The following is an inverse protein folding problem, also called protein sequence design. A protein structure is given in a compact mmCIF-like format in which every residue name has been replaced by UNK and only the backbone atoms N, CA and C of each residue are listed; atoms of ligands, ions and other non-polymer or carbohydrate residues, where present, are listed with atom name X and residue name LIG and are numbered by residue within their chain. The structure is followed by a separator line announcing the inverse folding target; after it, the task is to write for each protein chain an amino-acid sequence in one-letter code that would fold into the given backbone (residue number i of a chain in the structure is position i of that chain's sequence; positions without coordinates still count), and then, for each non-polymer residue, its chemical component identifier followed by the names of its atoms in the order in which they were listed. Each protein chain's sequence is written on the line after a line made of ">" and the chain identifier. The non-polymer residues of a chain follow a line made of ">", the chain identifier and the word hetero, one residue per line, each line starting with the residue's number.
data_IF_061360400463
#
_entry.id   IF_061360400463
#
_cell.length_a   1.000
_cell.length_b   1.000
_cell.length_c   1.000
_cell.angle_alpha   90.00
_cell.angle_beta   90.00
_cell.angle_gamma   90.00
#
_symmetry.space_group_name_H-M   'P 1'
#
loop_
_entity.id
_entity.type
_entity.pdbx_description
1 polymer ?
#
# COMPACT_ATOMS: atom_id res chain seq x y z
N UNK A 1 3.90 -16.34 21.61
CA UNK A 1 4.32 -17.43 21.28
C UNK A 1 3.33 -17.77 20.10
N UNK A 2 3.67 -18.79 19.44
CA UNK A 2 2.71 -19.13 18.43
C UNK A 2 3.45 -20.70 18.07
N UNK A 3 1.79 -21.33 17.67
CA UNK A 3 1.68 -22.78 17.14
C UNK A 3 1.28 -22.68 15.54
N UNK A 4 1.94 -24.00 14.79
CA UNK A 4 2.07 -24.36 13.80
C UNK A 4 1.15 -25.21 13.24
N UNK A 5 0.03 -25.43 12.40
CA UNK A 5 -0.74 -26.47 11.77
C UNK A 5 -0.59 -26.91 10.62
N UNK A 6 0.15 -28.04 10.22
CA UNK A 6 0.67 -28.64 9.23
C UNK A 6 -0.32 -28.01 7.49
N UNK A 7 -1.72 -28.13 7.74
CA UNK A 7 -2.54 -27.78 7.19
C UNK A 7 -3.14 -26.46 6.88
N UNK A 8 -3.02 -26.04 5.29
CA UNK A 8 -3.21 -25.18 5.07
C UNK A 8 -4.83 -24.45 5.30
N UNK A 9 -4.89 -23.03 5.41
CA UNK A 9 -5.96 -22.51 5.61
C UNK A 9 -7.00 -22.78 5.00
N UNK A 10 -6.82 -23.14 3.62
CA UNK A 10 -7.43 -22.96 2.39
C UNK A 10 -6.56 -23.95 1.36
N UNK A 11 -7.21 -24.77 0.40
CA UNK A 11 -6.65 -25.69 -1.09
C UNK A 11 -5.77 -24.37 -1.45
N UNK A 12 -4.53 -24.32 -1.89
CA UNK A 12 -3.99 -23.65 -2.38
C UNK A 12 -2.83 -24.59 -3.43
N UNK A 13 -3.67 -24.86 -4.47
CA UNK A 13 -2.86 -25.93 -5.48
C UNK A 13 -3.77 -25.71 -6.61
N UNK A 14 -2.24 -25.12 -7.81
CA UNK A 14 -3.15 -25.17 -9.43
C UNK A 14 -3.27 -26.44 -10.23
N UNK A 15 -4.19 -26.24 -11.04
CA UNK A 15 -4.10 -27.49 -11.92
C UNK A 15 -3.01 -27.72 -12.93
N UNK A 16 -1.95 -27.00 -12.75
CA UNK A 16 -1.03 -27.28 -13.65
C UNK A 16 0.26 -26.33 -13.30
N UNK A 17 1.16 -26.32 -14.02
CA UNK A 17 2.51 -25.20 -13.69
C UNK A 17 2.17 -24.01 -14.67
N UNK A 18 2.44 -22.92 -13.81
CA UNK A 18 2.44 -21.95 -14.82
C UNK A 18 3.54 -20.45 -14.01
N UNK A 19 4.89 -20.32 -14.37
CA UNK A 19 6.05 -19.92 -13.83
C UNK A 19 5.93 -18.34 -14.41
N UNK A 20 5.34 -18.28 -15.49
CA UNK A 20 4.89 -17.03 -15.69
C UNK A 20 3.69 -16.11 -14.62
N UNK A 21 2.73 -16.94 -14.32
CA UNK A 21 1.43 -16.49 -12.98
C UNK A 21 2.53 -16.50 -11.93
N UNK A 22 3.12 -17.72 -11.74
CA UNK A 22 3.94 -17.63 -10.42
C UNK A 22 4.88 -15.79 -10.00
N UNK A 23 5.58 -15.83 -11.16
CA UNK A 23 6.09 -14.34 -11.13
C UNK A 23 5.05 -13.09 -10.96
N UNK A 24 4.15 -13.52 -11.12
CA UNK A 24 2.54 -12.51 -10.69
C UNK A 24 2.42 -12.59 -9.64
N UNK A 25 1.94 -13.57 -9.26
CA UNK A 25 1.63 -14.00 -8.18
C UNK A 25 2.36 -13.25 -6.81
N UNK A 26 3.72 -13.16 -6.71
CA UNK A 26 4.83 -12.81 -6.38
C UNK A 26 4.18 -11.26 -5.25
N UNK A 27 3.31 -10.38 -6.37
CA UNK A 27 2.72 -9.12 -6.21
C UNK A 27 2.13 -9.51 -4.44
N UNK A 28 1.42 -10.63 -4.41
CA UNK A 28 0.27 -10.36 -3.45
C UNK A 28 1.41 -11.19 -2.10
N UNK A 29 2.47 -11.43 -2.60
CA UNK A 29 3.12 -12.37 -1.40
C UNK A 29 4.17 -10.99 -0.62
N UNK A 30 4.95 -10.60 -1.71
CA UNK A 30 6.23 -9.64 -1.02
C UNK A 30 6.13 -8.32 -1.62
N UNK A 31 4.81 -7.94 -2.55
CA UNK A 31 4.76 -6.33 -2.89
C UNK A 31 4.04 -5.67 -1.92
N UNK A 32 4.02 -4.22 -2.20
CA UNK A 32 3.54 -3.83 -1.25
C UNK A 32 2.21 -3.60 -0.29
N UNK A 33 1.29 -3.88 -0.71
CA UNK A 33 0.09 -5.06 -0.09
C UNK A 33 -0.24 -6.13 -0.10
N UNK A 34 1.03 -6.71 -0.07
CA UNK A 34 0.81 -8.27 -0.91
C UNK A 34 0.90 -8.95 1.16
N UNK A 35 0.75 -10.19 1.45
CA UNK A 35 0.81 -10.55 2.66
C UNK A 35 1.80 -10.33 3.54
N UNK A 36 2.95 -10.44 3.10
CA UNK A 36 3.95 -10.19 3.71
C UNK A 36 3.72 -8.42 4.55
N UNK A 37 2.69 -8.06 3.90
CA UNK A 37 3.29 -6.64 4.67
C UNK A 37 1.49 -6.53 5.51
N UNK A 38 0.57 -7.07 5.13
CA UNK A 38 -0.32 -6.80 6.14
C UNK A 38 -0.70 -7.64 7.64
N UNK A 39 0.23 -9.01 7.63
CA UNK A 39 0.80 -9.92 8.74
C UNK A 39 1.84 -9.37 9.34
N UNK A 40 3.00 -8.64 8.80
CA UNK A 40 4.11 -7.54 9.71
C UNK A 40 3.15 -6.42 10.12
N UNK A 41 2.56 -5.74 9.61
CA UNK A 41 1.66 -4.59 9.73
C UNK A 41 0.89 -5.21 10.85
N UNK A 42 -0.02 -5.83 11.15
CA UNK A 42 -1.51 -6.06 12.23
C UNK A 42 -0.43 -6.74 13.39
N UNK A 43 0.66 -7.47 13.00
CA UNK A 43 1.31 -8.19 14.33
C UNK A 43 2.36 -6.77 15.12
N UNK A 44 2.69 -6.06 14.24
CA UNK A 44 3.80 -4.84 14.79
C UNK A 44 2.97 -3.63 15.44
N UNK A 45 1.40 -4.03 14.70
CA UNK A 45 0.45 -2.87 15.50
C UNK A 45 0.07 -2.88 17.00
N UNK A 46 -0.58 -4.83 16.87
CA UNK A 46 -0.89 -5.25 17.90
C UNK A 46 0.09 -5.19 18.90
N UNK A 47 1.47 -5.77 18.55
CA UNK A 47 2.33 -5.43 19.60
C UNK A 47 2.49 -4.30 20.34
N UNK A 48 2.65 -3.20 19.63
CA UNK A 48 3.03 -1.85 19.92
C UNK A 48 1.55 -1.08 20.77
N UNK A 49 0.43 -2.01 20.77
CA UNK A 49 -0.76 -1.12 20.86
C UNK A 49 -0.94 -1.40 22.31
N UNK A 50 -0.77 -0.19 23.13
CA UNK A 50 -0.81 0.01 24.46
C UNK A 50 -1.67 -0.33 25.70
N UNK A 51 -3.43 -0.21 24.34
CA UNK A 51 -4.63 -0.07 25.13
C UNK A 51 -5.23 -1.83 25.02
N UNK A 52 -4.98 -2.32 26.08
CA UNK A 52 -5.40 -4.49 26.29
C UNK A 52 -6.64 -4.16 25.82
N UNK A 53 -6.93 -5.37 25.42
CA UNK A 53 -8.44 -6.07 25.09
C UNK A 53 -8.22 -6.00 23.77
N UNK A 54 -9.81 -5.56 23.32
CA UNK A 54 -10.51 -6.17 21.91
C UNK A 54 -9.32 -5.72 20.85
N UNK A 55 -9.15 -4.51 20.45
CA UNK A 55 -8.26 -4.13 19.77
C UNK A 55 -7.18 -4.18 19.54
N UNK A 56 -6.52 -4.73 21.06
CA UNK A 56 -5.65 -5.48 20.80
C UNK A 56 -5.84 -6.19 20.42
N UNK A 57 -6.50 -7.85 20.85
CA UNK A 57 -6.86 -8.76 20.27
C UNK A 57 -7.04 -8.79 18.96
N UNK A 58 -7.65 -7.91 18.03
CA UNK A 58 -8.24 -7.93 16.99
C UNK A 58 -7.05 -7.87 15.69
N UNK A 59 -6.08 -6.90 16.07
CA UNK A 59 -4.54 -6.80 15.51
C UNK A 59 -3.99 -8.02 15.40
N UNK A 60 -4.06 -8.96 16.59
CA UNK A 60 -3.08 -10.02 16.79
C UNK A 60 -3.68 -11.22 16.30
N UNK A 61 -4.79 -11.13 15.99
CA UNK A 61 -5.68 -12.58 15.67
C UNK A 61 -5.24 -12.31 14.47
N UNK A 62 -5.85 -10.90 13.57
CA UNK A 62 -5.84 -10.77 11.95
C UNK A 62 -4.57 -10.78 11.55
N UNK A 63 -3.07 -10.48 12.34
CA UNK A 63 -2.05 -10.72 11.89
C UNK A 63 -1.32 -12.09 11.49
N UNK A 64 -1.88 -12.74 12.54
CA UNK A 64 -1.93 -14.05 12.64
C UNK A 64 -2.06 -14.93 11.41
N UNK A 65 -3.47 -14.53 11.21
CA UNK A 65 -4.67 -15.19 10.13
C UNK A 65 -3.55 -15.03 8.49
N UNK A 66 -3.08 -13.78 8.75
CA UNK A 66 -2.07 -13.40 7.33
C UNK A 66 -0.76 -13.97 6.94
N UNK A 67 -0.27 -14.52 8.28
CA UNK A 67 0.80 -15.47 8.27
C UNK A 67 0.57 -17.11 7.60
N UNK A 68 -0.82 -17.08 7.60
CA UNK A 68 -1.38 -18.24 6.73
C UNK A 68 -2.01 -18.12 5.61
N UNK A 69 -2.37 -16.63 5.03
CA UNK A 69 -2.16 -16.42 4.08
C UNK A 69 -0.87 -16.30 3.27
N UNK A 70 0.65 -15.77 4.00
CA UNK A 70 1.42 -15.88 3.26
C UNK A 70 1.81 -17.44 3.02
N UNK A 71 1.79 -18.40 3.91
CA UNK A 71 1.72 -19.58 3.39
C UNK A 71 1.19 -20.49 2.45
N UNK A 72 0.05 -19.86 2.39
CA UNK A 72 -0.46 -20.30 1.14
C UNK A 72 -0.40 -19.69 -0.22
N UNK A 73 -0.05 -18.40 -0.71
CA UNK A 73 0.72 -18.01 -1.46
C UNK A 73 1.89 -18.47 -1.69
N UNK A 74 2.80 -18.27 -1.16
CA UNK A 74 4.38 -18.77 -0.86
C UNK A 74 3.88 -21.18 -1.39
N UNK A 75 3.21 -20.90 -1.20
CA UNK A 75 2.60 -22.77 -1.63
C UNK A 75 2.13 -22.95 -3.07
N UNK A 76 1.08 -22.11 -3.56
CA UNK A 76 0.68 -21.56 -4.30
C UNK A 76 1.90 -21.52 -5.78
N UNK A 77 2.68 -20.52 -5.29
CA UNK A 77 3.76 -20.12 -6.10
C UNK A 77 4.93 -21.21 -6.48
N UNK A 78 5.36 -22.16 -5.43
CA UNK A 78 6.07 -22.80 -5.07
C UNK A 78 5.32 -24.51 -6.43
N UNK A 79 4.52 -24.51 -6.36
CA UNK A 79 3.70 -25.46 -6.76
C UNK A 79 3.34 -25.26 -8.33
N UNK A 80 3.07 -24.14 -8.34
CA UNK A 80 3.50 -22.71 -9.74
C UNK A 80 4.49 -23.47 -10.92
N UNK A 81 5.24 -23.44 -9.66
CA UNK A 81 6.86 -23.69 -10.22
C UNK A 81 7.48 -25.31 -10.72
N UNK A 82 6.52 -25.80 -9.97
CA UNK A 82 6.87 -27.78 -10.63
C UNK A 82 7.38 -28.02 -11.43
N UNK A 83 8.02 -28.73 -11.95
CA UNK A 83 8.49 -29.63 -13.51
C UNK A 83 8.61 -27.85 -14.65
N UNK A 84 8.85 -26.81 -13.98
CA UNK A 84 8.36 -25.54 -15.26
C UNK A 84 10.18 -25.77 -15.91
N UNK A 85 10.43 -25.32 -17.30
CA UNK A 85 11.76 -25.78 -18.00
C UNK A 85 12.66 -24.88 -17.36
N UNK A 86 13.96 -25.73 -17.71
CA UNK A 86 15.29 -25.09 -16.74
C UNK A 86 15.73 -24.08 -17.93
N UNK A 87 15.81 -24.53 -19.36
CA UNK A 87 16.05 -23.74 -20.83
C UNK A 87 14.43 -23.39 -21.47
N UNK A 88 15.20 -22.38 -22.44
CA UNK A 88 14.37 -22.15 -23.47
C UNK A 88 14.18 -23.30 -24.57
N UNK A 89 15.10 -23.86 -24.67
CA UNK A 89 15.21 -25.41 -25.73
C UNK A 89 13.94 -26.07 -24.81
N UNK A 90 14.58 -26.63 -23.45
CA UNK A 90 13.44 -27.62 -22.48
C UNK A 90 11.89 -27.04 -23.01
N UNK A 91 11.72 -25.52 -23.04
CA UNK A 91 9.95 -25.19 -22.92
C UNK A 91 9.52 -25.54 -24.47
N UNK A 92 10.73 -24.88 -25.52
CA UNK A 92 10.17 -25.24 -26.56
C UNK A 92 9.91 -26.63 -27.20
N UNK A 93 10.76 -27.13 -26.75
CA UNK A 93 10.89 -28.73 -27.44
C UNK A 93 9.58 -29.55 -27.47
N UNK A 94 8.37 -29.68 -26.87
CA UNK A 94 7.27 -30.08 -26.54
C UNK A 94 6.25 -28.59 -27.41
N UNK A 95 6.36 -27.62 -26.90
CA UNK A 95 5.49 -26.83 -27.77
C UNK A 95 6.31 -25.57 -27.44
N UNK A 96 6.74 -24.97 -29.09
CA UNK A 96 6.98 -23.49 -29.25
C UNK A 96 5.90 -22.21 -28.33
N UNK A 97 5.01 -22.58 -27.80
CA UNK A 97 4.24 -21.69 -27.42
C UNK A 97 4.89 -21.35 -26.23
N UNK A 98 5.70 -22.59 -25.38
CA UNK A 98 5.45 -22.53 -24.09
C UNK A 98 7.03 -22.34 -23.95
N UNK A 99 8.16 -21.67 -24.78
CA UNK A 99 8.66 -20.95 -24.78
C UNK A 99 8.47 -19.62 -24.86
N UNK A 100 7.98 -18.92 -24.69
CA UNK A 100 7.11 -17.37 -24.93
C UNK A 100 6.53 -17.61 -23.25
N UNK A 101 6.28 -18.41 -22.10
CA UNK A 101 5.65 -18.53 -20.85
C UNK A 101 7.23 -18.50 -20.75
N UNK A 102 8.34 -19.26 -20.84
CA UNK A 102 9.58 -19.41 -19.98
C UNK A 102 10.03 -18.01 -20.17
N UNK A 103 9.71 -17.16 -21.46
CA UNK A 103 10.06 -15.63 -21.19
C UNK A 103 10.06 -14.74 -20.16
N UNK A 104 8.53 -15.43 -19.69
CA UNK A 104 8.05 -14.15 -18.57
C UNK A 104 8.34 -14.52 -17.11
N UNK A 105 9.17 -15.77 -16.79
CA UNK A 105 9.61 -16.11 -15.87
C UNK A 105 10.16 -15.61 -15.02
N UNK A 106 10.44 -15.71 -13.54
CA UNK A 106 11.54 -14.83 -13.19
C UNK A 106 12.38 -15.55 -12.55
N UNK A 107 14.16 -15.39 -13.09
CA UNK A 107 15.05 -16.48 -12.73
C UNK A 107 15.18 -16.54 -11.89
N UNK A 108 14.71 -15.47 -10.53
CA UNK A 108 15.33 -15.61 -9.35
C UNK A 108 14.64 -16.89 -8.90
N UNK A 109 13.58 -17.15 -9.25
CA UNK A 109 12.78 -18.61 -8.39
C UNK A 109 13.61 -19.75 -9.21
N UNK A 110 14.28 -19.82 -9.80
CA UNK A 110 15.45 -21.36 -10.38
C UNK A 110 16.89 -21.13 -9.63
N UNK A 111 17.06 -19.87 -9.31
CA UNK A 111 18.82 -19.44 -9.40
C UNK A 111 18.21 -19.44 -7.72
N UNK A 112 17.88 -18.44 -7.28
CA UNK A 112 18.18 -18.45 -5.76
C UNK A 112 16.92 -19.01 -5.31
N UNK A 113 15.74 -19.06 -5.26
CA UNK A 113 14.33 -19.78 -4.55
C UNK A 113 14.82 -21.10 -4.81
N UNK A 114 15.43 -21.74 -5.35
CA UNK A 114 15.78 -23.13 -6.18
C UNK A 114 14.50 -23.91 -6.21
N UNK A 115 13.34 -23.67 -6.79
CA UNK A 115 12.23 -23.84 -7.42
C UNK A 115 10.84 -23.03 -6.48
N UNK A 116 11.13 -22.38 -5.35
CA UNK A 116 10.35 -21.79 -4.07
C UNK A 116 9.98 -20.56 -4.42
N UNK A 117 9.13 -19.98 -3.67
CA UNK A 117 8.60 -18.37 -3.25
C UNK A 117 9.58 -17.49 -2.87
N UNK A 118 9.92 -16.08 -3.31
CA UNK A 118 10.97 -15.45 -2.53
C UNK A 118 10.33 -14.04 -1.43
N UNK A 119 10.74 -13.77 -1.05
CA UNK A 119 10.43 -12.36 -0.19
C UNK A 119 10.52 -10.99 -1.25
N UNK A 120 10.04 -11.10 -2.05
CA UNK A 120 10.23 -10.11 -3.02
C UNK A 120 8.94 -9.50 -3.92
N UNK A 121 8.63 -8.48 -4.75
CA UNK A 121 7.67 -8.22 -5.49
C UNK A 121 7.41 -9.36 -7.09
N UNK A 122 6.58 -8.05 -7.82
CA UNK A 122 6.43 -9.72 -9.28
C UNK A 122 7.77 -8.67 -10.11
N UNK A 123 8.73 -8.05 -9.56
CA UNK A 123 10.00 -7.04 -10.69
C UNK A 123 11.06 -7.59 -9.48
N UNK A 124 11.22 -8.66 -8.35
CA UNK A 124 11.81 -8.99 -7.73
C UNK A 124 12.74 -7.90 -6.92
N UNK A 125 11.59 -6.85 -6.39
CA UNK A 125 12.35 -5.94 -5.81
C UNK A 125 12.36 -6.55 -4.15
N UNK A 126 13.06 -7.00 -3.35
CA UNK A 126 13.08 -7.20 -2.04
C UNK A 126 11.71 -6.59 -1.16
N UNK A 127 11.05 -7.51 -0.60
CA UNK A 127 9.84 -7.09 0.41
C UNK A 127 10.74 -6.06 1.68
N UNK A 128 10.21 -5.15 1.62
CA UNK A 128 11.26 -3.95 3.03
C UNK A 128 9.74 -3.78 4.27
N UNK A 129 10.44 -3.61 5.50
CA UNK A 129 9.70 -3.16 6.30
C UNK A 129 9.05 -2.12 6.61
N UNK A 130 9.78 -1.23 5.42
CA UNK A 130 9.29 0.04 5.08
C UNK A 130 7.74 0.30 4.53
N UNK A 131 6.97 -1.01 3.99
CA UNK A 131 5.98 -1.02 4.16
C UNK A 131 4.93 -0.85 5.11
N UNK A 132 5.81 -1.03 6.54
CA UNK A 132 4.99 -1.92 7.76
C UNK A 132 4.45 -0.29 7.80
N UNK A 133 3.66 -0.09 8.86
CA UNK A 133 3.09 1.24 9.52
C UNK A 133 2.73 1.20 10.77
N UNK A 134 2.64 1.39 11.77
CA UNK A 134 2.27 0.77 13.20
C UNK A 134 2.22 2.07 14.06
N UNK A 135 1.77 3.52 13.90
CA UNK A 135 1.95 4.25 14.56
C UNK A 135 1.76 4.60 15.64
N UNK A 136 1.13 3.54 16.38
CA UNK A 136 0.17 3.51 17.90
C UNK A 136 -0.63 4.61 17.73
N UNK A 137 -1.49 5.10 17.33
CA UNK A 137 -2.69 5.70 16.93
C UNK A 137 -3.54 5.09 15.90
N UNK A 138 -4.77 4.59 16.67
CA UNK A 138 -5.90 3.50 16.80
C UNK A 138 -6.60 3.95 15.55
N UNK A 139 -6.90 4.58 15.07
CA UNK A 139 -7.77 5.62 14.53
C UNK A 139 -7.20 5.50 13.08
N UNK A 140 -5.62 6.19 13.09
CA UNK A 140 -4.99 6.56 11.88
C UNK A 140 -4.49 4.94 11.47
N UNK A 141 -4.23 3.73 12.07
CA UNK A 141 -3.60 2.42 11.93
C UNK A 141 -4.62 1.90 11.44
N UNK A 142 -5.79 1.74 11.64
CA UNK A 142 -7.43 1.34 11.11
C UNK A 142 -7.59 1.93 9.77
N UNK A 143 -7.55 3.12 9.37
CA UNK A 143 -7.84 3.79 8.24
C UNK A 143 -6.67 2.98 7.01
N UNK A 144 -5.33 3.05 7.72
CA UNK A 144 -4.53 2.50 6.76
C UNK A 144 -4.51 0.83 6.77
N UNK A 145 -5.47 0.22 7.59
CA UNK A 145 -5.76 -1.45 7.56
C UNK A 145 -6.59 -1.48 6.08
N UNK A 146 -7.73 -0.71 6.64
CA UNK A 146 -8.99 -0.68 5.35
C UNK A 146 -8.35 -0.42 4.07
N UNK A 147 -7.46 0.78 4.02
CA UNK A 147 -6.67 1.27 2.67
C UNK A 147 -5.87 -0.23 2.40
N UNK A 148 -4.90 -1.35 2.95
CA UNK A 148 -3.82 -1.64 2.77
C UNK A 148 -5.14 -3.20 2.54
N UNK A 149 -6.13 -3.65 3.25
CA UNK A 149 -6.80 -4.66 2.41
C UNK A 149 -7.89 -4.40 1.06
N UNK A 150 -8.19 -2.93 0.96
CA UNK A 150 -8.51 -2.58 -0.18
C UNK A 150 -7.59 -3.20 -1.43
N UNK A 151 -6.82 -2.32 -1.36
CA UNK A 151 -5.34 -2.50 -2.28
C UNK A 151 -5.11 -3.79 -2.75
N UNK A 152 -4.72 -4.62 -1.46
CA UNK A 152 -4.52 -6.16 -1.32
C UNK A 152 -5.51 -7.16 -2.49
N UNK A 153 -6.93 -6.71 -2.21
CA UNK A 153 -8.31 -7.27 -2.54
C UNK A 153 -7.73 -6.58 -4.22
N UNK A 154 -7.75 -5.05 -4.57
CA UNK A 154 -7.70 -4.60 -5.72
C UNK A 154 -7.20 -5.60 -7.24
N UNK A 155 -5.55 -5.88 -6.08
CA UNK A 155 -4.59 -6.79 -6.73
C UNK A 155 -5.22 -8.41 -7.36
N UNK A 156 -5.42 -8.95 -6.04
CA UNK A 156 -5.98 -10.08 -5.85
C UNK A 156 -7.06 -10.47 -7.27
N UNK A 157 -8.52 -9.37 -7.42
CA UNK A 157 -9.18 -9.81 -8.39
C UNK A 157 -8.45 -9.12 -9.79
N UNK A 158 -7.35 -8.56 -9.82
CA UNK A 158 -6.17 -8.20 -10.94
C UNK A 158 -6.01 -9.66 -11.08
N UNK A 159 -5.07 -10.34 -10.41
CA UNK A 159 -4.66 -11.36 -10.65
C UNK A 159 -5.29 -12.69 -11.06
N UNK A 160 -6.86 -12.34 -10.77
CA UNK A 160 -8.25 -13.48 -11.01
C UNK A 160 -8.17 -13.40 -12.63
N UNK A 161 -8.25 -12.13 -13.20
CA UNK A 161 -8.21 -11.84 -14.87
C UNK A 161 -7.01 -12.43 -15.15
N UNK A 162 -5.70 -12.75 -14.81
CA UNK A 162 -4.26 -12.91 -15.38
C UNK A 162 -4.39 -14.78 -15.25
N UNK A 163 -5.17 -15.14 -15.47
CA UNK A 163 -5.21 -16.89 -15.34
C UNK A 163 -6.29 -17.28 -15.60
N UNK A 164 -6.52 -18.49 -16.32
CA UNK A 164 -7.25 -19.43 -16.56
C UNK A 164 -7.41 -20.56 -15.59
N UNK A 165 -6.56 -21.07 -14.84
CA UNK A 165 -6.48 -22.06 -14.05
C UNK A 165 -7.63 -22.02 -12.60
N UNK A 166 -8.52 -23.10 -12.92
CA UNK A 166 -9.31 -23.40 -11.85
C UNK A 166 -8.83 -23.41 -10.53
N UNK A 167 -8.21 -24.31 -9.90
CA UNK A 167 -7.06 -24.73 -9.01
C UNK A 167 -6.48 -22.78 -8.38
N UNK A 168 -5.92 -22.16 -9.37
CA UNK A 168 -5.38 -21.18 -8.60
C UNK A 168 -6.68 -19.91 -8.35
N UNK A 169 -7.55 -20.19 -9.40
CA UNK A 169 -8.96 -18.65 -9.51
C UNK A 169 -9.65 -19.34 -8.04
N UNK A 170 -9.49 -20.71 -7.63
CA UNK A 170 -10.13 -21.29 -6.19
C UNK A 170 -9.62 -20.93 -4.59
N UNK A 171 -8.10 -20.78 -4.74
CA UNK A 171 -7.39 -19.77 -3.80
C UNK A 171 -7.84 -18.32 -4.24
N UNK A 172 -7.82 -17.83 -5.25
CA UNK A 172 -7.95 -16.48 -5.05
C UNK A 172 -9.46 -16.02 -4.84
N UNK A 173 -10.40 -16.63 -5.02
CA UNK A 173 -11.56 -16.49 -4.43
C UNK A 173 -11.74 -16.58 -3.02
N UNK A 174 -11.00 -17.55 -2.38
CA UNK A 174 -11.08 -17.52 -0.91
C UNK A 174 -9.94 -16.17 -0.03
N UNK A 175 -9.30 -15.69 -1.12
CA UNK A 175 -8.70 -14.52 -0.57
C UNK A 175 -9.39 -13.40 -0.80
N UNK A 176 -10.35 -13.08 -1.90
CA UNK A 176 -10.88 -12.19 -2.25
C UNK A 176 -12.05 -11.95 -0.78
N UNK A 177 -12.32 -13.21 -0.02
CA UNK A 177 -13.71 -13.40 0.84
C UNK A 177 -13.09 -12.96 1.80
N UNK A 178 -12.03 -13.27 1.99
CA UNK A 178 -11.36 -12.84 3.72
C UNK A 178 -10.70 -11.39 3.52
N UNK A 179 -10.33 -10.19 2.66
CA UNK A 179 -10.52 -9.41 2.67
C UNK A 179 -11.51 -9.12 2.35
N UNK A 180 -12.43 -8.88 2.09
CA UNK A 180 -14.25 -8.29 2.13
C UNK A 180 -14.61 -8.98 3.51
N UNK A 181 -14.11 -9.69 4.35
CA UNK A 181 -14.35 -9.75 5.63
C UNK A 181 -13.53 -8.73 6.18
N UNK A 182 -12.52 -8.71 6.17
CA UNK A 182 -11.21 -7.83 6.87
C UNK A 182 -11.45 -6.52 6.98
N UNK A 183 -11.60 -6.10 5.65
CA UNK A 183 -12.23 -4.33 5.25
C UNK A 183 -13.24 -3.94 5.93
N UNK A 184 -14.70 -4.83 5.95
CA UNK A 184 -15.85 -4.78 6.81
C UNK A 184 -15.49 -4.92 8.29
N UNK A 185 -14.55 -5.26 8.52
CA UNK A 185 -13.64 -5.92 10.43
C UNK A 185 -13.04 -4.48 10.60
N UNK A 186 -12.04 -3.88 9.42
CA UNK A 186 -11.21 -2.68 10.32
C UNK A 186 -12.57 -1.72 10.01
N UNK A 187 -13.73 -1.76 9.12
CA UNK A 187 -14.59 -0.43 9.03
C UNK A 187 -15.00 -0.17 10.69
N UNK A 188 -15.97 -1.64 10.80
CA UNK A 188 -16.26 -1.39 12.22
C UNK A 188 -15.54 -1.76 13.71
N UNK A 189 -14.49 -1.85 13.71
CA UNK A 189 -13.42 -1.43 14.22
C UNK A 189 -12.86 0.11 14.31
N UNK A 190 -13.17 1.29 13.22
CA UNK A 190 -13.43 2.58 13.39
C UNK A 190 -14.63 2.91 13.96
N UNK A 191 -15.59 2.19 13.83
CA UNK A 191 -17.18 3.22 14.52
C UNK A 191 -17.16 2.80 15.74
N UNK A 192 -16.77 1.41 16.00
CA UNK A 192 -16.63 0.83 17.44
C UNK A 192 -15.49 2.04 18.26
N UNK A 193 -14.46 2.30 17.80
CA UNK A 193 -13.45 3.28 18.34
C UNK A 193 -14.14 4.50 18.74
N UNK A 194 -14.87 5.24 18.05
CA UNK A 194 -15.86 5.98 17.64
C UNK A 194 -17.17 6.28 19.31
N UNK A 195 -17.24 5.39 19.15
CA UNK A 195 -18.15 5.04 20.41
C UNK A 195 -18.07 4.96 21.53
N UNK A 196 -16.90 4.00 21.72
CA UNK A 196 -15.89 4.22 22.78
C UNK A 196 -15.65 5.22 23.11
N UNK A 197 -16.00 5.72 22.24
CA UNK A 197 -15.05 7.44 22.89
C UNK A 197 -13.60 7.57 22.87
N UNK A 198 -12.86 6.74 22.24
CA UNK A 198 -11.63 6.73 22.20
C UNK A 198 -10.98 7.36 21.44
N UNK A 199 -11.38 7.64 20.42
CA UNK A 199 -10.58 8.16 19.52
C UNK A 199 -11.62 8.87 18.12
N UNK A 200 -11.18 10.08 17.38
CA UNK A 200 -12.49 10.95 16.62
C UNK A 200 -11.79 11.50 15.34
N UNK A 201 -12.27 11.63 14.50
CA UNK A 201 -11.93 12.72 13.54
C UNK A 201 -11.96 14.14 13.73
N UNK A 202 -11.15 14.65 13.36
CA UNK A 202 -9.64 14.33 11.97
C UNK A 202 -8.68 13.71 13.59
N UNK A 203 -7.76 13.12 12.78
CA UNK A 203 -6.77 11.88 13.39
C UNK A 203 -5.55 12.92 13.50
N UNK A 204 -4.67 13.03 14.66
CA UNK A 204 -5.25 12.47 16.17
C UNK A 204 -6.22 12.96 16.89
N UNK A 205 -6.96 13.36 17.29
CA UNK A 205 -8.57 14.07 17.88
C UNK A 205 -7.78 15.01 19.36
N UNK A 206 -6.61 14.30 19.68
CA UNK A 206 -6.21 14.90 20.73
C UNK A 206 -5.69 16.14 20.10
N UNK A 207 -5.16 16.48 19.32
CA UNK A 207 -4.34 17.86 18.64
C UNK A 207 -5.19 18.36 18.74
N UNK A 208 -5.53 19.69 19.45
CA UNK A 208 -6.09 21.16 19.43
C UNK A 208 -6.56 22.09 18.41
N UNK A 209 -8.12 22.15 17.94
CA UNK A 209 -8.14 22.80 16.77
C UNK A 209 -7.99 24.19 17.01
N UNK A 210 -7.60 24.69 18.11
CA UNK A 210 -6.90 26.39 18.21
C UNK A 210 -5.70 26.42 17.74
N UNK A 211 -4.76 25.73 17.53
CA UNK A 211 -3.42 25.60 16.90
C UNK A 211 -3.40 24.84 15.80
N UNK A 212 -4.62 25.00 14.67
CA UNK A 212 -4.80 25.10 13.55
C UNK A 212 -5.58 26.40 12.72
N UNK A 213 -5.74 26.40 11.79
CA UNK A 213 -5.97 27.62 10.96
C UNK A 213 -7.80 27.16 10.66
N UNK A 214 -8.44 26.49 11.36
CA UNK A 214 -9.97 25.86 10.83
C UNK A 214 -10.77 26.97 10.18
N UNK A 215 -10.64 28.24 10.70
CA UNK A 215 -11.60 28.79 10.25
C UNK A 215 -11.24 29.40 8.89
N UNK A 216 -9.55 29.37 8.21
CA UNK A 216 -9.14 29.71 7.02
C UNK A 216 -9.37 28.22 6.36
N UNK A 217 -8.67 27.09 6.67
CA UNK A 217 -8.22 26.54 5.98
C UNK A 217 -8.72 24.98 6.31
N UNK A 218 -9.27 24.29 7.07
CA UNK A 218 -9.53 22.89 7.16
C UNK A 218 -10.66 22.68 6.60
N UNK A 219 -11.45 23.16 6.43
CA UNK A 219 -13.33 22.61 5.75
C UNK A 219 -13.08 23.50 4.44
N UNK A 220 -11.33 24.30 3.59
CA UNK A 220 -11.93 24.90 2.45
C UNK A 220 -11.03 23.93 1.22
N UNK A 221 -12.02 23.70 0.59
CA UNK A 221 -11.06 23.00 -0.86
C UNK A 221 -10.51 24.33 -1.90
N UNK A 222 -8.78 24.46 -1.66
CA UNK A 222 -8.27 25.02 -2.85
C UNK A 222 -8.20 24.52 -4.01
N UNK A 223 -9.04 25.07 -5.08
CA UNK A 223 -8.84 24.13 -6.20
C UNK A 223 -7.65 25.12 -7.08
N UNK A 224 -6.42 24.44 -7.13
CA UNK A 224 -5.30 24.78 -8.21
C UNK A 224 -5.58 24.71 -9.69
N UNK A 225 -6.70 24.15 -10.05
CA UNK A 225 -6.93 23.85 -11.53
C UNK A 225 -7.29 24.71 -12.35
N UNK A 226 -7.56 25.37 -13.50
CA UNK A 226 -7.77 26.14 -14.43
C UNK A 226 -9.57 26.33 -14.70
N UNK A 227 -10.14 25.21 -14.30
CA UNK A 227 -11.39 24.34 -14.25
C UNK A 227 -11.76 24.23 -13.14
N UNK A 228 -13.17 24.64 -12.82
CA UNK A 228 -14.54 24.27 -12.02
C UNK A 228 -15.40 23.09 -11.51
N UNK A 229 -14.59 22.09 -12.37
CA UNK A 229 -15.83 21.21 -12.50
C UNK A 229 -15.32 20.33 -11.57
N UNK A 230 -14.43 20.35 -10.30
CA UNK A 230 -14.23 19.89 -9.34
C UNK A 230 -15.44 20.68 -8.16
N UNK A 231 -15.65 21.59 -8.30
CA UNK A 231 -16.33 22.05 -7.33
C UNK A 231 -18.05 21.80 -7.11
N UNK A 232 -18.54 20.58 -8.03
CA UNK A 232 -19.40 19.74 -8.31
C UNK A 232 -19.97 18.54 -7.31
N UNK A 233 -18.44 18.30 -6.61
CA UNK A 233 -18.24 17.44 -5.70
C UNK A 233 -18.75 17.33 -4.12
N UNK A 234 -18.86 16.31 -3.84
CA UNK A 234 -19.31 16.63 -2.03
C UNK A 234 -18.38 17.07 -0.88
N UNK A 235 -17.64 17.06 -1.84
CA UNK A 235 -15.90 17.25 -1.22
C UNK A 235 -16.05 18.98 -1.27
N UNK A 236 -16.69 19.93 -1.87
CA UNK A 236 -16.42 20.87 -2.05
C UNK A 236 -17.29 21.96 -1.56
N UNK A 237 -18.42 21.09 -0.86
CA UNK A 237 -20.04 21.90 -0.77
C UNK A 237 -20.62 20.86 0.63
N UNK A 238 -21.06 21.51 1.60
CA UNK A 238 -22.04 20.34 2.41
C UNK A 238 -21.10 20.70 4.18
N UNK A 239 -21.85 19.92 4.37
CA UNK A 239 -20.86 19.14 6.42
C UNK A 239 -19.67 18.16 5.91
N UNK A 240 -18.89 18.60 6.49
CA UNK A 240 -17.48 18.00 6.21
C UNK A 240 -17.64 16.47 7.15
N UNK A 241 -17.31 15.47 7.03
CA UNK A 241 -17.37 13.82 7.00
C UNK A 241 -17.08 13.89 8.96
N UNK A 242 -16.39 14.29 9.20
CA UNK A 242 -16.09 15.09 10.70
C UNK A 242 -17.16 15.24 11.69
N UNK A 243 -18.04 15.93 11.07
CA UNK A 243 -19.10 17.06 11.88
C UNK A 243 -18.75 18.25 12.32
N UNK A 244 -17.79 18.53 12.06
CA UNK A 244 -17.29 19.85 12.84
C UNK A 244 -16.89 20.84 11.71
N UNK A 245 -17.81 20.94 10.63
CA UNK A 245 -17.48 22.21 9.44
C UNK A 245 -18.61 22.05 8.49
N UNK A 246 -18.58 22.78 7.42
CA UNK A 246 -18.88 23.00 6.08
C UNK A 246 -17.88 23.03 4.98
N UNK A 247 -17.98 22.20 4.15
CA UNK A 247 -17.06 21.99 2.82
C UNK A 247 -17.31 23.94 2.05
N UNK A 248 -16.37 24.43 2.09
CA UNK A 248 -16.12 25.57 1.48
C UNK A 248 -15.59 25.44 0.14
N UNK A 249 -15.37 26.08 -1.17
CA UNK A 249 -14.85 25.94 -2.69
C UNK A 249 -14.28 27.14 -2.81
N UNK A 250 -12.42 27.47 -3.23
CA UNK A 250 -12.29 28.51 -3.70
C UNK A 250 -11.45 28.25 -4.45
N UNK A 251 -12.10 28.48 -5.92
CA UNK A 251 -11.52 28.45 -7.48
C UNK A 251 -10.26 29.88 -8.00
N UNK A 252 -9.97 30.34 -6.69
CA UNK A 252 -8.85 31.58 -6.83
C UNK A 252 -7.80 31.46 -5.48
N UNK A 253 -7.32 30.41 -5.55
CA UNK A 253 -6.24 30.59 -4.31
C UNK A 253 -5.17 31.12 -4.17
N UNK A 254 -5.29 32.17 -3.56
CA UNK A 254 -3.94 33.01 -3.05
C UNK A 254 -2.54 32.73 -2.81
N UNK A 255 -1.98 33.34 -3.38
CA UNK A 255 -0.33 33.11 -2.08
C UNK A 255 -0.75 33.79 -0.72
N UNK A 256 -0.18 33.30 0.27
CA UNK A 256 -0.48 33.95 1.65
C UNK A 256 0.71 33.98 2.24
N UNK A 257 1.86 34.80 1.51
CA UNK A 257 2.82 35.02 2.02
C UNK A 257 3.91 35.67 0.76
N UNK A 258 4.70 36.52 1.23
CA UNK A 258 5.74 36.98 -0.14
C UNK A 258 6.43 35.88 -0.50
N UNK A 259 7.13 36.36 -1.83
CA UNK A 259 8.02 35.68 -2.45
C UNK A 259 9.61 35.26 -1.48
N UNK A 260 9.69 34.02 -0.88
CA UNK A 260 10.94 33.77 -0.44
C UNK A 260 12.15 34.24 -0.78
N UNK A 261 12.90 35.76 -0.36
CA UNK A 261 14.58 35.70 -0.65
C UNK A 261 14.92 35.01 0.40
N UNK A 262 15.72 34.18 0.02
CA UNK A 262 17.10 33.17 0.80
C UNK A 262 18.56 34.18 0.48
N UNK A 263 19.14 34.36 2.19
CA UNK A 263 20.27 34.54 2.03
C UNK A 263 21.66 33.74 1.52
N UNK A 264 22.59 34.40 0.53
CA UNK A 264 23.43 34.13 0.48
C UNK A 264 23.76 32.67 1.10
N UNK A 265 24.48 31.63 0.31
CA UNK A 265 24.92 30.56 1.13
C UNK A 265 26.36 30.02 1.52
N UNK A 266 26.58 29.56 2.43
CA UNK A 266 27.69 29.62 3.02
C UNK A 266 29.10 29.16 2.36
N UNK A 267 30.11 29.88 1.95
CA UNK A 267 30.95 30.19 1.14
C UNK A 267 32.33 28.77 1.21
N UNK A 268 31.83 27.94 2.71
CA UNK A 268 33.00 27.14 2.76
C UNK A 268 32.30 25.75 1.79
N UNK A 269 31.23 25.97 1.64
CA UNK A 269 30.15 25.02 1.13
C UNK A 269 30.10 24.93 -0.57
N UNK A 270 31.10 25.62 -1.19
CA UNK A 270 31.54 26.24 -2.56
C UNK A 270 30.37 26.19 -3.49
N UNK A 271 29.07 26.66 -2.74
CA UNK A 271 27.63 26.68 -4.07
C UNK A 271 28.17 27.85 -4.63
N UNK A 272 27.61 28.64 -5.84
CA UNK A 272 27.46 29.91 -6.61
C UNK A 272 26.88 30.59 -5.47
N UNK A 273 27.41 31.41 -5.02
CA UNK A 273 27.00 32.59 -4.31
C UNK A 273 26.46 33.81 -4.61
N UNK A 274 25.73 34.54 -5.04
CA UNK A 274 25.37 35.52 -5.30
C UNK A 274 25.81 36.78 -4.91
N UNK A 275 26.36 36.63 -3.66
CA UNK A 275 27.56 37.64 -2.97
C UNK A 275 28.10 37.97 -3.67
N UNK A 276 28.96 36.57 -4.38
CA UNK A 276 30.18 37.13 -4.43
C UNK A 276 30.19 37.30 -6.68
N UNK A 277 29.04 37.32 -6.83
CA UNK A 277 28.55 37.89 -8.14
C UNK A 277 27.74 38.89 -8.66
N UNK A 278 27.80 40.50 -7.77
CA UNK A 278 27.62 40.98 -7.86
C UNK A 278 27.36 42.14 -8.99
N UNK A 279 28.08 41.88 -9.97
CA UNK A 279 28.14 42.14 -11.35
C UNK A 279 27.37 41.73 -12.58
N UNK A 280 27.25 40.21 -11.84
CA UNK A 280 26.61 39.11 -13.16
C UNK A 280 24.99 38.81 -12.64
N UNK A 281 24.77 38.97 -11.43
CA UNK A 281 23.24 38.91 -10.56
C UNK A 281 22.57 39.87 -11.47
N UNK A 282 22.10 40.43 -12.16
CA UNK A 282 21.72 41.29 -12.98
C UNK A 282 21.52 41.25 -14.58
N UNK A 283 22.55 40.25 -14.43
CA UNK A 283 22.91 39.52 -16.14
C UNK A 283 21.58 38.64 -16.23
N UNK A 284 22.10 37.79 -15.01
CA UNK A 284 21.71 36.16 -14.96
C UNK A 284 19.58 36.95 -14.80
N UNK A 285 19.08 37.69 -13.93
CA UNK A 285 17.89 38.52 -14.22
C UNK A 285 16.84 38.48 -14.92
N UNK A 286 18.15 39.53 -15.93
CA UNK A 286 17.50 40.14 -17.28
C UNK A 286 17.77 39.50 -18.71
N UNK A 287 17.21 37.54 -18.72
CA UNK A 287 16.98 36.64 -19.77
C UNK A 287 16.47 35.97 -20.01
N UNK A 288 15.01 35.81 -19.18
CA UNK A 288 14.14 35.36 -19.51
C UNK A 288 12.65 35.70 -20.03
N UNK A 289 12.71 36.20 -21.18
CA UNK A 289 11.66 36.45 -21.83
C UNK A 289 11.11 35.69 -22.89
#
# INVERSE_FOLDING_TARGET
>A
MFSHIKDLQFEAKPDGPDAAFARRLQEILGGKWGEMTVANQYLYQGWNCRLPGKYKDLFLDVGTEEMGHVEMIATMITRLLENAPLSLQEAAADNPMVGAIYGGSNPAHFIHGGGGALPADSNGVPWSGAFVTASGNLMADFQLNVTAEAQGRLQVARLFNMTDDPGVKNMLRFLLARDTMHQNMWMAAIEQLKEDGLEEMPVPDAFPDSKEFTEKFSYTYLDFSPGTDASEGRWASGPAPDGKGEFRYDHSPRAHAPEPVLPPGDPRLYGTNPGLAKGAVNKVKSKLT
#
